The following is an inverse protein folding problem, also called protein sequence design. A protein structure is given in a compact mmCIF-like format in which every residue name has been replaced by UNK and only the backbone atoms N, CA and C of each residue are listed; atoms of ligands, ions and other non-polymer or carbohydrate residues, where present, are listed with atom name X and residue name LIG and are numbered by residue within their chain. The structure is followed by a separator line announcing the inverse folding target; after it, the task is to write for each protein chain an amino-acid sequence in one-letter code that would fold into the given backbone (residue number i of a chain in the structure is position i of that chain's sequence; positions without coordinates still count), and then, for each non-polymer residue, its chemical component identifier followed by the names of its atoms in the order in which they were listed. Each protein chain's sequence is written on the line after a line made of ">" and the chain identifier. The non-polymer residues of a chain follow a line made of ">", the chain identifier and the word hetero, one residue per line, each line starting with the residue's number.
data_IF_878996934290
#
_entry.id   IF_878996934290
#
_cell.length_a   1.000
_cell.length_b   1.000
_cell.length_c   1.000
_cell.angle_alpha   90.00
_cell.angle_beta   90.00
_cell.angle_gamma   90.00
#
_symmetry.space_group_name_H-M   'P 1'
#
loop_
_entity.id
_entity.type
_entity.pdbx_description
1 polymer ?
#
# COMPACT_ATOMS: atom_id res chain seq x y z
N UNK A 1 -14.33 -14.26 27.24
CA UNK A 1 -13.08 -14.37 27.69
C UNK A 1 -12.20 -14.42 26.16
N UNK A 2 -11.93 -13.10 25.59
CA UNK A 2 -11.46 -13.23 23.54
C UNK A 2 -10.25 -14.70 23.80
N UNK A 3 -10.73 -15.39 22.90
CA UNK A 3 -10.05 -16.51 22.67
C UNK A 3 -8.25 -15.86 22.21
N UNK A 4 -7.58 -16.07 22.59
CA UNK A 4 -6.40 -15.22 21.61
C UNK A 4 -6.17 -16.58 20.75
N UNK A 5 -6.23 -15.48 19.38
CA UNK A 5 -5.68 -16.40 18.10
C UNK A 5 -4.42 -16.71 18.03
N UNK A 6 -3.98 -18.32 17.95
CA UNK A 6 -3.09 -18.92 17.51
C UNK A 6 -1.98 -18.77 16.34
N UNK A 7 -1.05 -18.43 16.52
CA UNK A 7 0.14 -18.81 15.62
C UNK A 7 -0.38 -19.65 13.84
N UNK A 8 -1.57 -20.73 14.32
CA UNK A 8 -1.30 -21.74 13.59
C UNK A 8 -2.74 -21.37 12.94
N UNK A 9 -3.73 -20.85 14.51
CA UNK A 9 -5.22 -20.54 13.96
C UNK A 9 -4.89 -19.51 12.91
N UNK A 10 -4.18 -18.83 12.78
CA UNK A 10 -3.67 -17.87 11.92
C UNK A 10 -3.41 -17.54 10.65
N UNK A 11 -2.40 -17.98 10.52
CA UNK A 11 -2.04 -19.35 9.66
C UNK A 11 -3.16 -20.12 8.91
N UNK A 12 -4.02 -20.73 9.54
CA UNK A 12 -5.16 -21.56 9.19
C UNK A 12 -6.40 -20.26 8.06
N UNK A 13 -6.70 -19.49 8.64
CA UNK A 13 -7.23 -18.13 8.46
C UNK A 13 -6.61 -17.25 7.38
N UNK A 14 -4.68 -17.20 7.00
CA UNK A 14 -4.63 -16.54 6.00
C UNK A 14 -4.90 -17.26 4.64
N UNK A 15 -4.48 -18.63 4.69
CA UNK A 15 -4.48 -19.51 3.70
C UNK A 15 -6.09 -19.89 3.04
N UNK A 16 -6.54 -19.51 4.10
CA UNK A 16 -8.59 -19.60 3.61
C UNK A 16 -8.41 -18.70 2.57
N UNK A 17 -8.15 -17.11 3.51
CA UNK A 17 -8.56 -15.82 2.98
C UNK A 17 -7.87 -15.54 1.53
N UNK A 18 -6.70 -16.32 1.13
CA UNK A 18 -5.57 -16.59 -0.17
C UNK A 18 -6.67 -17.69 -1.12
N UNK A 19 -7.26 -18.38 -0.36
CA UNK A 19 -8.03 -19.16 -1.26
C UNK A 19 -9.04 -18.46 -1.88
N UNK A 20 -10.13 -17.57 -0.95
CA UNK A 20 -11.26 -17.30 -1.33
C UNK A 20 -10.69 -16.22 -1.81
N UNK A 21 -9.90 -15.28 -2.26
CA UNK A 21 -9.53 -14.15 -3.09
C UNK A 21 -9.32 -14.57 -4.76
N UNK A 22 -10.49 -14.05 -5.39
CA UNK A 22 -10.70 -14.61 -6.81
C UNK A 22 -9.56 -13.98 -7.93
N UNK A 23 -8.73 -13.05 -6.90
CA UNK A 23 -7.22 -12.12 -8.16
C UNK A 23 -5.95 -13.36 -7.58
N UNK A 24 -6.45 -13.93 -6.79
CA UNK A 24 -5.07 -15.33 -6.55
C UNK A 24 -5.61 -16.45 -7.69
N UNK A 25 -4.75 -16.54 -9.02
CA UNK A 25 -5.03 -17.87 -9.70
C UNK A 25 -4.22 -19.23 -9.21
N UNK A 26 -3.30 -19.63 -8.25
CA UNK A 26 -3.05 -20.42 -7.95
C UNK A 26 -2.70 -20.16 -6.34
N UNK A 27 -3.62 -20.12 -5.34
CA UNK A 27 -3.12 -20.23 -4.00
C UNK A 27 -2.18 -21.01 -3.56
N UNK A 28 -2.26 -22.74 -3.86
CA UNK A 28 -1.04 -23.56 -3.70
C UNK A 28 0.16 -23.12 -3.96
N UNK A 29 0.55 -22.22 -4.83
CA UNK A 29 1.79 -21.63 -4.99
C UNK A 29 2.60 -20.44 -4.15
N UNK A 30 1.63 -20.26 -3.14
CA UNK A 30 2.14 -19.39 -1.89
C UNK A 30 2.10 -20.26 -0.73
N UNK A 31 3.38 -20.15 0.10
CA UNK A 31 3.72 -20.61 1.53
C UNK A 31 3.39 -19.54 2.54
N UNK A 32 2.28 -19.78 3.34
CA UNK A 32 2.12 -19.29 4.44
C UNK A 32 2.93 -19.71 5.95
N UNK A 33 3.67 -18.60 6.55
CA UNK A 33 4.34 -18.74 8.23
C UNK A 33 3.89 -17.66 8.86
N UNK A 34 3.78 -17.96 9.75
CA UNK A 34 3.14 -17.11 10.70
C UNK A 34 4.00 -17.34 12.30
N UNK A 35 4.37 -16.15 13.08
CA UNK A 35 5.04 -15.96 13.75
C UNK A 35 5.27 -14.81 14.66
N UNK A 36 4.22 -14.63 15.73
CA UNK A 36 3.93 -13.72 16.72
C UNK A 36 3.07 -12.81 16.15
N UNK A 37 2.02 -13.12 15.39
CA UNK A 37 1.30 -12.97 14.24
C UNK A 37 1.91 -11.58 13.21
N UNK A 38 3.25 -11.92 12.99
CA UNK A 38 3.85 -11.35 11.59
C UNK A 38 3.36 -13.38 10.85
N UNK A 39 2.96 -12.47 9.00
CA UNK A 39 2.80 -13.58 8.49
C UNK A 39 4.01 -13.50 7.36
N UNK A 40 4.56 -14.33 7.10
CA UNK A 40 5.60 -14.43 5.86
C UNK A 40 4.94 -15.01 4.75
N UNK A 41 4.79 -14.71 3.54
CA UNK A 41 4.08 -15.15 2.44
C UNK A 41 5.70 -15.59 1.24
N UNK A 42 5.12 -16.73 0.79
CA UNK A 42 6.85 -17.00 -0.12
C UNK A 42 6.02 -17.88 -1.12
N UNK A 43 7.30 -18.45 -2.26
CA UNK A 43 6.58 -18.93 -3.66
C UNK A 43 6.75 -17.81 -4.50
N UNK A 44 5.49 -17.86 -5.30
CA UNK A 44 5.42 -17.79 -6.95
C UNK A 44 4.02 -16.62 -7.10
N UNK A 45 3.58 -15.94 -7.85
CA UNK A 45 2.87 -15.27 -8.57
C UNK A 45 2.87 -14.71 -10.17
N UNK A 46 1.88 -14.85 -10.87
CA UNK A 46 1.92 -15.04 -12.13
C UNK A 46 1.76 -13.56 -12.83
N UNK A 47 1.70 -12.16 -11.30
CA UNK A 47 1.43 -11.05 -11.93
C UNK A 47 1.62 -9.96 -10.82
N UNK A 48 2.31 -8.61 -10.72
CA UNK A 48 2.89 -8.09 -9.61
C UNK A 48 1.15 -7.50 -8.98
N UNK A 49 0.46 -7.27 -9.68
CA UNK A 49 -1.05 -7.31 -9.40
C UNK A 49 -1.56 -8.53 -8.23
N UNK A 50 -1.28 -9.64 -8.64
CA UNK A 50 -1.62 -10.59 -7.60
C UNK A 50 -0.90 -10.99 -6.69
N UNK A 51 0.33 -10.34 -6.72
CA UNK A 51 1.75 -10.19 -5.30
C UNK A 51 0.58 -9.08 -4.54
N UNK A 52 0.17 -8.34 -5.11
CA UNK A 52 -0.55 -6.94 -4.37
C UNK A 52 -1.56 -7.28 -3.52
N UNK A 53 -2.42 -8.34 -4.28
CA UNK A 53 -3.54 -8.94 -3.63
C UNK A 53 -3.39 -10.20 -2.83
N UNK A 54 -2.68 -10.66 -2.84
CA UNK A 54 -1.65 -11.74 -1.92
C UNK A 54 -1.74 -11.07 -0.62
N UNK A 55 -1.11 -10.01 0.00
CA UNK A 55 -0.37 -9.07 0.59
C UNK A 55 -1.74 -8.87 1.23
N UNK A 56 -2.68 -8.09 0.61
CA UNK A 56 -3.59 -6.84 0.96
C UNK A 56 -4.70 -7.95 1.64
N UNK A 57 -4.86 -9.35 0.87
CA UNK A 57 -6.11 -10.46 1.76
C UNK A 57 -4.88 -11.14 3.37
N UNK A 58 -4.20 -10.98 2.99
CA UNK A 58 -3.34 -11.70 4.37
C UNK A 58 -3.04 -10.23 5.48
N UNK A 59 -3.03 -9.19 5.03
CA UNK A 59 -3.08 -8.21 5.95
C UNK A 59 -4.96 -7.81 6.81
N UNK A 60 -5.57 -7.97 5.97
CA UNK A 60 -7.22 -8.12 6.17
C UNK A 60 -7.46 -9.27 6.93
N UNK A 61 -6.92 -10.57 7.36
CA UNK A 61 -7.00 -11.35 8.18
C UNK A 61 -7.24 -10.72 9.57
N UNK A 62 -7.83 -11.17 10.48
CA UNK A 62 -8.25 -10.52 11.83
C UNK A 62 -6.77 -10.92 12.82
N UNK A 63 -5.92 -10.08 13.31
CA UNK A 63 -5.03 -10.68 14.66
C UNK A 63 -3.43 -10.61 13.61
N UNK A 64 -3.61 -10.17 12.19
CA UNK A 64 -2.59 -9.84 11.75
C UNK A 64 -1.79 -9.27 11.61
N UNK A 65 -0.54 -8.69 12.64
CA UNK A 65 0.66 -7.42 12.92
C UNK A 65 0.84 -6.52 11.91
N UNK A 66 1.75 -8.01 10.85
CA UNK A 66 2.33 -7.11 9.74
C UNK A 66 2.50 -8.49 8.65
N UNK A 67 2.91 -8.29 7.40
CA UNK A 67 3.06 -8.96 5.87
C UNK A 67 4.71 -8.65 5.78
N UNK A 68 5.51 -9.83 6.15
CA UNK A 68 6.55 -10.09 4.96
C UNK A 68 6.07 -10.46 3.36
N UNK A 69 6.04 -10.10 2.43
CA UNK A 69 5.79 -10.35 1.18
C UNK A 69 7.13 -10.52 0.49
N UNK A 70 7.44 -12.08 0.38
CA UNK A 70 8.80 -12.80 -0.74
C UNK A 70 8.35 -13.18 -1.29
N UNK A 71 6.62 -13.15 -2.23
CA UNK A 71 6.53 -13.74 -3.43
C UNK A 71 7.24 -13.11 -4.89
N UNK A 72 7.95 -14.13 -4.96
CA UNK A 72 8.36 -13.68 -6.74
C UNK A 72 7.78 -13.95 -7.57
N UNK A 73 7.26 -12.15 -8.59
CA UNK A 73 6.49 -12.48 -9.81
C UNK A 73 7.44 -13.11 -10.83
N UNK A 74 6.92 -14.19 -11.14
CA UNK A 74 7.03 -15.11 -12.27
C UNK A 74 6.05 -15.30 -13.59
N UNK A 75 6.00 -14.24 -14.78
CA UNK A 75 5.26 -13.48 -15.36
C UNK A 75 5.28 -15.38 -16.73
N UNK A 76 4.38 -15.49 -16.72
CA UNK A 76 3.78 -16.73 -18.55
C UNK A 76 4.20 -15.89 -19.28
N UNK A 77 4.86 -16.72 -20.02
CA UNK A 77 5.40 -16.43 -21.69
C UNK A 77 4.63 -14.97 -22.26
N UNK A 78 3.12 -15.61 -22.17
CA UNK A 78 2.18 -14.80 -23.35
C UNK A 78 2.27 -13.01 -22.23
N UNK A 79 2.74 -13.16 -21.04
CA UNK A 79 2.74 -12.17 -20.42
C UNK A 79 4.16 -11.54 -20.17
N UNK A 80 5.22 -11.95 -20.83
CA UNK A 80 5.87 -11.32 -20.60
C UNK A 80 6.06 -9.72 -22.10
N UNK A 81 6.89 -8.68 -21.67
CA UNK A 81 6.97 -8.12 -22.43
C UNK A 81 8.90 -6.86 -21.71
N UNK A 82 8.82 -6.72 -23.26
CA UNK A 82 10.04 -5.72 -23.53
C UNK A 82 10.21 -4.70 -22.23
N UNK A 83 11.15 -3.89 -21.59
CA UNK A 83 11.33 -3.15 -20.72
C UNK A 83 11.17 -1.95 -21.49
N UNK A 84 11.49 -2.03 -23.30
CA UNK A 84 10.82 -0.94 -24.13
C UNK A 84 8.96 -0.65 -23.77
N UNK A 85 8.67 -1.96 -24.30
CA UNK A 85 6.95 -2.09 -24.32
C UNK A 85 6.48 -1.53 -22.85
N UNK A 86 6.87 -1.91 -22.13
CA UNK A 86 6.65 -1.52 -20.62
C UNK A 86 6.59 0.16 -20.79
N UNK A 87 7.69 0.60 -20.34
CA UNK A 87 8.29 1.87 -20.44
C UNK A 87 7.30 2.49 -21.21
N UNK A 88 6.98 2.28 -22.58
CA UNK A 88 5.98 3.23 -23.30
C UNK A 88 4.68 2.71 -22.90
N UNK A 89 3.91 1.81 -22.30
CA UNK A 89 2.47 1.77 -21.98
C UNK A 89 2.45 2.53 -20.59
N UNK A 90 3.52 2.33 -19.45
CA UNK A 90 3.68 3.25 -18.46
C UNK A 90 3.53 4.84 -18.64
N UNK A 91 4.19 4.83 -19.55
CA UNK A 91 4.14 6.68 -20.10
C UNK A 91 2.96 6.92 -20.47
N UNK A 92 2.03 5.93 -21.36
CA UNK A 92 0.76 6.48 -22.13
C UNK A 92 -0.32 6.17 -20.75
N UNK A 93 -0.18 4.88 -19.92
CA UNK A 93 -0.94 4.97 -18.73
C UNK A 93 -1.09 6.38 -17.75
N UNK A 94 0.26 6.97 -17.08
CA UNK A 94 0.06 8.33 -17.05
C UNK A 94 -0.09 9.47 -17.08
N UNK A 95 -0.03 9.51 -18.98
CA UNK A 95 -0.94 10.65 -19.51
C UNK A 95 -2.15 10.38 -19.11
N UNK A 96 -2.97 9.43 -19.54
CA UNK A 96 -4.21 9.13 -19.57
C UNK A 96 -4.59 9.18 -18.12
N UNK A 97 -4.31 9.14 -17.10
CA UNK A 97 -4.45 9.16 -15.67
C UNK A 97 -4.86 11.00 -15.29
N UNK A 98 -6.48 10.85 -15.19
CA UNK A 98 -6.68 12.39 -14.33
C UNK A 98 -6.16 12.72 -12.80
N UNK A 99 -5.68 13.59 -13.09
CA UNK A 99 -5.04 14.30 -11.97
C UNK A 99 -3.72 14.23 -11.55
N UNK A 100 -2.81 13.33 -12.64
CA UNK A 100 -1.40 13.33 -12.71
C UNK A 100 -0.92 14.58 -13.37
N UNK A 101 -0.11 15.33 -12.64
CA UNK A 101 0.74 16.63 -13.92
C UNK A 101 1.20 16.02 -14.29
N UNK A 102 1.64 16.51 -16.11
CA UNK A 102 2.08 16.14 -17.06
C UNK A 102 3.57 16.47 -16.78
N UNK A 103 4.59 15.94 -17.26
CA UNK A 103 6.10 16.03 -17.40
C UNK A 103 6.61 15.84 -15.93
N UNK A 104 6.20 15.90 -14.73
CA UNK A 104 6.31 15.84 -13.76
C UNK A 104 6.98 14.91 -12.82
N UNK A 105 6.67 13.57 -13.69
CA UNK A 105 6.93 12.14 -13.75
C UNK A 105 7.73 11.42 -14.51
N UNK A 106 8.92 11.06 -13.81
CA UNK A 106 9.85 10.45 -15.14
C UNK A 106 9.58 9.01 -14.82
N UNK A 107 9.44 8.19 -15.51
CA UNK A 107 9.53 6.85 -15.27
C UNK A 107 11.38 6.18 -15.95
N UNK A 108 11.30 5.27 -15.25
CA UNK A 108 12.37 3.96 -15.89
C UNK A 108 12.00 2.95 -15.87
N UNK A 109 12.42 1.67 -16.47
CA UNK A 109 11.97 0.54 -16.60
C UNK A 109 13.39 -0.28 -16.30
N UNK A 110 13.85 -1.00 -15.77
CA UNK A 110 15.07 -1.95 -15.79
C UNK A 110 14.13 -3.65 -15.08
N UNK A 111 14.70 -4.97 -16.10
CA UNK A 111 14.16 -6.05 -16.30
C UNK A 111 12.84 -5.85 -15.35
N UNK A 112 11.78 -5.70 -15.92
CA UNK A 112 9.92 -5.25 -15.34
C UNK A 112 10.11 -4.72 -14.20
N UNK A 113 11.04 -3.87 -13.68
CA UNK A 113 10.45 -3.34 -12.46
C UNK A 113 10.48 -1.48 -13.27
N UNK A 114 9.54 -1.00 -12.29
CA UNK A 114 8.54 0.19 -13.23
C UNK A 114 9.48 1.02 -11.73
N UNK A 115 10.29 1.84 -11.87
CA UNK A 115 10.78 3.30 -11.20
C UNK A 115 10.11 4.77 -11.43
N UNK A 116 9.25 5.15 -10.46
CA UNK A 116 8.45 6.61 -10.94
C UNK A 116 9.62 7.49 -10.01
N UNK A 117 9.59 8.48 -10.56
CA UNK A 117 10.45 9.50 -9.94
C UNK A 117 9.98 10.93 -10.23
N UNK A 118 9.83 12.18 -9.39
CA UNK A 118 9.52 13.50 -9.59
C UNK A 118 8.93 14.06 -8.53
N UNK A 119 8.10 15.09 -8.88
CA UNK A 119 7.63 15.88 -7.53
C UNK A 119 6.09 15.96 -8.15
N UNK A 120 5.25 16.07 -6.82
CA UNK A 120 3.89 16.11 -7.10
C UNK A 120 3.19 17.11 -5.53
N UNK A 121 2.09 18.24 -5.78
CA UNK A 121 1.37 18.60 -5.23
C UNK A 121 0.64 18.04 -3.64
N UNK A 122 0.20 16.89 -4.13
CA UNK A 122 -0.48 15.96 -3.48
C UNK A 122 -0.22 14.68 -3.36
N UNK A 123 -0.32 13.48 -2.32
CA UNK A 123 -0.07 12.42 -1.97
C UNK A 123 -0.91 11.64 -2.96
N UNK A 124 -2.03 11.71 -3.24
CA UNK A 124 -3.14 11.00 -3.92
C UNK A 124 -2.57 10.89 -5.72
N UNK A 125 -2.22 12.17 -5.94
CA UNK A 125 -1.33 11.78 -7.21
C UNK A 125 -0.05 10.85 -7.24
N UNK A 126 0.68 10.91 -6.30
CA UNK A 126 1.73 9.76 -6.01
C UNK A 126 0.69 8.15 -5.70
N UNK A 127 0.10 8.45 -5.46
CA UNK A 127 -0.86 6.94 -5.23
C UNK A 127 -1.49 6.92 -6.85
N UNK A 128 -1.86 7.30 -7.51
CA UNK A 128 -2.60 7.78 -8.95
C UNK A 128 -1.20 7.15 -9.96
N UNK A 129 -0.28 7.60 -9.84
CA UNK A 129 1.14 7.52 -10.48
C UNK A 129 1.02 5.67 -10.67
N UNK A 130 1.20 5.38 -8.97
CA UNK A 130 1.68 3.85 -8.70
C UNK A 130 0.54 3.16 -9.54
N UNK A 131 -0.57 3.67 -9.09
CA UNK A 131 -1.68 2.77 -9.47
C UNK A 131 -1.75 2.67 -11.21
N UNK A 132 -1.69 3.61 -11.49
CA UNK A 132 -1.88 3.87 -13.42
C UNK A 132 -0.52 3.01 -13.58
N UNK A 133 0.69 2.03 -13.14
CA UNK A 133 1.70 1.58 -13.74
C UNK A 133 1.60 -0.07 -13.33
N UNK A 134 1.04 -0.38 -11.74
CA UNK A 134 1.34 -1.63 -11.20
C UNK A 134 0.42 -2.40 -11.26
N UNK A 135 -0.97 -2.22 -12.67
CA UNK A 135 -1.47 -3.58 -13.32
C UNK A 135 -0.98 -3.49 -14.79
N UNK A 136 -0.03 -3.04 -15.51
CA UNK A 136 0.64 -3.28 -16.81
C UNK A 136 0.89 -4.86 -16.77
N UNK A 137 0.91 -5.40 -17.88
CA UNK A 137 1.27 -7.02 -18.05
C UNK A 137 3.28 -6.27 -18.63
N UNK A 138 4.10 -6.78 -18.16
CA UNK A 138 5.17 -7.63 -17.91
C UNK A 138 5.64 -7.13 -16.68
N UNK A 139 4.69 -5.79 -15.75
CA UNK A 139 5.33 -5.18 -14.96
C UNK A 139 5.64 -6.75 -13.05
N UNK A 140 7.00 -6.20 -13.02
CA UNK A 140 7.03 -7.49 -12.24
C UNK A 140 7.38 -6.52 -10.71
N UNK A 141 7.14 -5.17 -10.68
CA UNK A 141 7.20 -4.28 -9.17
C UNK A 141 7.11 -2.94 -9.58
N UNK A 142 7.08 -1.73 -8.89
CA UNK A 142 6.83 -0.87 -8.81
C UNK A 142 7.97 -0.44 -8.04
N UNK A 143 8.83 0.80 -8.10
CA UNK A 143 9.39 1.43 -6.77
C UNK A 143 8.79 3.06 -7.28
N UNK A 144 8.25 3.82 -5.82
CA UNK A 144 7.13 4.70 -6.08
C UNK A 144 8.55 5.99 -5.36
N UNK A 145 9.29 6.64 -5.89
CA UNK A 145 10.27 7.77 -5.55
C UNK A 145 9.60 9.09 -5.64
N UNK A 146 8.52 8.77 -5.95
CA UNK A 146 7.84 10.87 -6.25
C UNK A 146 8.09 11.18 -4.63
N UNK A 147 8.09 12.56 -5.03
CA UNK A 147 8.13 13.39 -3.29
C UNK A 147 7.07 14.09 -3.74
N UNK A 148 6.64 14.48 -2.61
CA UNK A 148 4.46 15.40 -2.61
C UNK A 148 5.35 16.93 -1.76
N UNK A 149 5.72 17.73 -2.82
CA UNK A 149 5.90 18.85 -2.41
C UNK A 149 4.51 19.94 -2.90
N UNK A 150 3.76 20.34 -1.62
CA UNK A 150 2.52 21.15 -1.72
C UNK A 150 3.44 22.68 -2.82
N UNK A 151 2.39 23.19 -3.49
CA UNK A 151 2.81 24.60 -3.98
C UNK A 151 2.67 26.01 -2.63
N UNK A 152 2.19 25.58 -2.03
CA UNK A 152 2.26 26.38 -0.97
C UNK A 152 2.49 25.80 0.67
N UNK A 153 3.56 26.06 1.37
CA UNK A 153 3.87 25.71 2.64
C UNK A 153 2.65 26.13 3.98
N UNK A 154 1.80 25.14 3.83
CA UNK A 154 0.94 25.66 4.90
C UNK A 154 1.30 25.11 6.30
N UNK A 155 1.56 25.34 7.22
CA UNK A 155 1.45 24.72 8.88
C UNK A 155 0.45 23.79 9.14
N UNK A 156 0.74 22.87 9.17
CA UNK A 156 -0.16 21.81 9.41
C UNK A 156 -1.38 21.81 10.53
N UNK A 157 -2.10 21.95 10.88
CA UNK A 157 -3.27 22.02 11.71
C UNK A 157 -4.01 20.86 12.38
N UNK A 158 -3.28 20.30 13.25
CA UNK A 158 -3.14 19.19 14.03
C UNK A 158 -4.78 18.91 13.97
N UNK A 159 -5.37 20.20 14.83
CA UNK A 159 -7.01 20.06 14.99
C UNK A 159 -7.90 19.65 14.04
N UNK A 160 -7.63 20.08 12.67
CA UNK A 160 -8.13 19.95 11.40
C UNK A 160 -8.03 17.93 11.03
N UNK A 161 -6.67 17.36 11.26
CA UNK A 161 -6.44 16.21 11.48
C UNK A 161 -7.17 15.56 12.38
N UNK A 162 -7.13 16.03 13.64
CA UNK A 162 -8.35 15.16 14.81
C UNK A 162 -9.90 15.18 14.02
N UNK A 163 -9.71 16.56 13.73
CA UNK A 163 -11.37 16.51 12.86
C UNK A 163 -11.67 14.87 11.65
N UNK A 164 -10.88 15.46 11.07
CA UNK A 164 -10.67 14.89 9.97
C UNK A 164 -11.22 13.19 10.09
N UNK A 165 -9.99 12.93 11.18
CA UNK A 165 -10.07 11.24 11.93
C UNK A 165 -11.36 11.00 12.82
N UNK A 166 -11.94 11.96 13.55
CA UNK A 166 -13.66 11.61 14.26
C UNK A 166 -14.69 11.84 12.95
N UNK A 167 -14.54 12.01 11.78
CA UNK A 167 -15.29 12.17 11.16
C UNK A 167 -15.22 10.82 10.04
N UNK A 168 -14.64 10.30 10.47
CA UNK A 168 -14.05 8.81 9.57
C UNK A 168 -14.86 7.39 10.13
N UNK A 169 -15.56 7.18 9.60
CA UNK A 169 -16.57 6.21 10.44
C UNK A 169 -15.74 4.87 10.80
N UNK A 170 -14.65 4.42 10.35
CA UNK A 170 -13.89 3.22 10.10
C UNK A 170 -12.86 3.41 11.67
N UNK A 171 -12.70 4.35 11.80
CA UNK A 171 -11.94 4.75 13.13
C UNK A 171 -12.45 5.45 14.51
N UNK A 172 -11.36 4.63 15.51
CA UNK A 172 -11.78 5.34 16.68
C UNK A 172 -10.81 6.12 17.24
N UNK A 173 -11.13 7.41 16.56
CA UNK A 173 -10.54 8.58 16.92
C UNK A 173 -9.69 9.03 18.19
N UNK A 174 -10.35 8.42 19.09
CA UNK A 174 -9.75 8.59 20.56
C UNK A 174 -8.39 7.67 20.92
N UNK A 175 -8.44 6.44 20.45
CA UNK A 175 -6.98 5.90 20.51
C UNK A 175 -5.77 6.56 19.54
N UNK A 176 -5.99 7.49 18.59
CA UNK A 176 -5.27 7.63 17.91
C UNK A 176 -5.02 9.46 18.24
N UNK A 177 -3.25 9.61 18.42
CA UNK A 177 -2.41 10.60 18.59
C UNK A 177 -1.88 11.17 17.40
N UNK A 178 -2.17 12.75 17.42
CA UNK A 178 -1.51 13.24 16.10
C UNK A 178 -0.39 13.99 16.38
N UNK A 179 0.47 14.26 16.08
CA UNK A 179 1.63 15.16 16.48
C UNK A 179 1.90 16.02 14.77
N UNK A 180 2.01 17.07 15.20
CA UNK A 180 2.70 17.65 14.03
C UNK A 180 4.03 18.75 14.06
N UNK A 181 5.14 18.24 13.39
CA UNK A 181 5.99 19.39 13.29
C UNK A 181 6.03 19.68 11.79
N UNK A 182 5.92 21.05 11.74
CA UNK A 182 6.01 21.67 10.23
C UNK A 182 4.69 21.25 9.03
N UNK A 183 6.04 20.58 7.84
CA UNK A 183 5.09 19.59 7.26
C UNK A 183 4.60 17.95 7.30
N UNK A 184 5.32 17.74 8.45
CA UNK A 184 5.39 16.32 8.66
C UNK A 184 4.25 16.00 9.93
N UNK A 185 3.47 14.83 10.15
CA UNK A 185 2.78 14.30 11.04
C UNK A 185 3.37 13.22 11.61
N UNK A 186 2.61 13.03 12.87
CA UNK A 186 2.97 11.57 13.41
C UNK A 186 1.88 11.15 14.28
N UNK A 187 1.58 9.43 13.55
CA UNK A 187 0.20 9.10 14.34
C UNK A 187 0.76 8.20 15.20
N UNK A 188 -0.01 8.08 16.09
CA UNK A 188 0.44 7.26 17.56
C UNK A 188 -0.82 6.79 18.09
N UNK A 189 -0.65 5.10 18.57
CA UNK A 189 -1.80 4.79 19.57
C UNK A 189 -2.04 3.03 18.81
N UNK A 190 -3.53 2.87 19.11
CA UNK A 190 -3.75 1.67 18.99
C UNK A 190 -4.87 1.37 17.93
N UNK A 191 -4.99 0.60 16.73
CA UNK A 191 -6.30 0.18 16.19
C UNK A 191 -6.31 -1.34 16.40
N UNK A 192 -7.51 -2.21 15.94
CA UNK A 192 -7.94 -3.90 15.47
C UNK A 192 -7.37 -4.06 14.61
N UNK A 193 -7.20 -3.25 13.45
CA UNK A 193 -7.28 -3.81 11.91
C UNK A 193 -5.68 -2.73 11.30
N UNK A 194 -5.36 -3.78 10.43
CA UNK A 194 -4.61 -2.88 9.49
C UNK A 194 -5.57 -1.74 8.43
N UNK A 195 -6.63 -2.10 8.34
CA UNK A 195 -7.27 -1.26 7.37
C UNK A 195 -7.99 0.18 8.08
N UNK A 196 -7.99 0.07 9.66
CA UNK A 196 -7.55 1.36 10.30
C UNK A 196 -6.34 1.89 10.42
N UNK A 197 -5.31 0.94 10.71
CA UNK A 197 -4.10 1.78 10.69
C UNK A 197 -3.85 2.57 9.12
N UNK A 198 -4.48 2.24 7.84
CA UNK A 198 -4.23 2.32 6.82
C UNK A 198 -5.05 3.77 6.68
N UNK A 199 -6.32 3.98 6.63
CA UNK A 199 -7.35 4.60 7.34
C UNK A 199 -6.52 6.17 7.47
N UNK A 200 -6.36 5.94 8.60
CA UNK A 200 -5.40 6.97 9.29
C UNK A 200 -5.06 7.15 8.82
N UNK A 201 -3.55 6.95 8.52
CA UNK A 201 -2.17 7.03 7.13
C UNK A 201 -3.06 8.06 6.01
N UNK A 202 -4.06 7.21 5.33
CA UNK A 202 -4.82 8.21 4.24
C UNK A 202 -5.28 9.66 4.50
N UNK A 203 -5.92 9.63 5.70
CA UNK A 203 -6.68 11.02 6.48
C UNK A 203 -5.64 11.75 6.26
N UNK A 204 -4.57 11.70 7.18
CA UNK A 204 -3.64 12.68 7.49
C UNK A 204 -3.04 12.63 6.36
N UNK A 205 -2.60 12.16 4.82
CA UNK A 205 -2.16 12.50 3.74
C UNK A 205 -2.70 13.57 2.87
N UNK A 206 -4.53 13.75 3.56
CA UNK A 206 -5.46 14.39 3.17
C UNK A 206 -5.30 16.52 3.57
N UNK A 207 -4.54 16.05 4.42
CA UNK A 207 -4.09 17.25 5.36
C UNK A 207 -3.50 18.29 4.69
N UNK A 208 -4.02 19.88 3.65
CA UNK A 208 -2.88 20.68 3.22
C UNK A 208 -1.62 20.89 3.75
N UNK A 209 -0.57 20.65 3.13
CA UNK A 209 1.00 21.00 3.68
C UNK A 209 1.67 19.52 4.13
N UNK A 210 0.58 18.88 4.36
CA UNK A 210 1.64 17.46 4.41
C UNK A 210 2.22 16.50 3.34
N UNK A 211 4.11 17.14 3.52
CA UNK A 211 4.53 16.06 2.96
C UNK A 211 5.17 15.18 3.49
N UNK A 212 5.01 14.64 4.83
CA UNK A 212 5.81 13.18 5.26
C UNK A 212 4.21 12.94 6.49
N UNK A 213 4.26 11.54 6.59
CA UNK A 213 3.64 10.73 7.72
C UNK A 213 4.11 9.98 7.86
N UNK A 214 4.14 9.75 9.59
CA UNK A 214 4.96 8.46 9.98
C UNK A 214 4.11 7.79 10.51
N UNK A 215 3.43 6.66 10.46
CA UNK A 215 2.45 5.79 10.69
C UNK A 215 2.77 4.86 12.04
N UNK A 216 3.03 5.64 13.32
CA UNK A 216 3.52 4.31 14.37
C UNK A 216 2.53 3.95 14.84
N UNK A 217 1.14 3.41 14.04
CA UNK A 217 0.45 2.97 14.86
C UNK A 217 0.02 1.27 15.19
N UNK A 218 -0.07 0.86 16.14
CA UNK A 218 0.07 -0.46 16.66
C UNK A 218 -1.34 -1.03 16.51
N UNK A 219 -1.49 -2.43 15.45
CA UNK A 219 -2.49 -2.78 15.23
C UNK A 219 -2.58 -3.75 16.85
N UNK A 220 -3.55 -4.03 17.13
CA UNK A 220 -3.81 -4.63 18.62
C UNK A 220 -5.27 -5.78 18.23
N UNK A 221 -5.18 -6.70 19.29
CA UNK A 221 -5.87 -7.85 18.97
C UNK A 221 -6.78 -8.03 20.38
#
# INVERSE_FOLDING_TARGET
>A
MATVMTDIDLRRNVEAELNWEPGIKSPAAIGVRVKDGIVTLSGYVESYAEKLTAERAALGVAGVKAVVNNLEVRLPTSSQRTDEDIARSAAQALDWTAGIPRDQIKLSVNDGWVTLKGNVEWYFQKVAAEDAVRHLTGVKGVINQIEVRPAVSKDVVKSKIDEALKRSAELEAQRIQVETTGSKVILRGTVHSWWQKKEAERVAWQAPGVTQVENQIEVIT
#
